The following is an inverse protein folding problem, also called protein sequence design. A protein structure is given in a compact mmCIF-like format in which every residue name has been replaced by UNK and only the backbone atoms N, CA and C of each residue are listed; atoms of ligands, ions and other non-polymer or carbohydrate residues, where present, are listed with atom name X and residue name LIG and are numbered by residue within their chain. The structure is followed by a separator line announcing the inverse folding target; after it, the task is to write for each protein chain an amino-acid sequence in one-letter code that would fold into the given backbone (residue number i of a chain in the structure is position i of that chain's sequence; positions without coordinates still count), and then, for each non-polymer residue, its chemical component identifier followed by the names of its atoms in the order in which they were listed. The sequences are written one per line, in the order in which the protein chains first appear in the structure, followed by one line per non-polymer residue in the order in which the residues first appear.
data_IF_744224759871
#
_entry.id   IF_744224759871
#
_cell.length_a   1.000
_cell.length_b   1.000
_cell.length_c   1.000
_cell.angle_alpha   90.00
_cell.angle_beta   90.00
_cell.angle_gamma   90.00
#
_symmetry.space_group_name_H-M   'P 1'
#
loop_
_entity.id
_entity.type
_entity.pdbx_description
1 polymer ?
#
# COMPACT_ATOMS: atom_id res chain seq x y z
N UNK A 1 11.76 0.92 11.30
CA UNK A 1 11.87 -0.24 10.04
C UNK A 1 10.01 0.08 9.66
N UNK A 2 9.86 0.43 8.86
CA UNK A 2 9.18 0.33 7.99
C UNK A 2 8.71 -0.72 7.00
N UNK A 3 7.73 -0.99 6.59
CA UNK A 3 7.08 -2.30 5.80
C UNK A 3 6.88 -1.86 3.82
N UNK A 4 7.58 -2.46 2.89
CA UNK A 4 6.97 -2.27 1.78
C UNK A 4 6.28 -3.54 0.89
N UNK A 5 5.66 -3.17 0.66
CA UNK A 5 4.41 -4.25 0.37
C UNK A 5 4.55 -3.93 -1.64
N UNK A 6 5.20 -5.46 -2.09
CA UNK A 6 4.79 -4.68 -3.41
C UNK A 6 3.81 -5.82 -4.13
N UNK A 7 2.93 -5.62 -4.85
CA UNK A 7 1.91 -6.15 -5.45
C UNK A 7 1.96 -6.44 -6.70
N UNK A 8 1.30 -7.32 -7.48
CA UNK A 8 1.44 -7.45 -9.28
C UNK A 8 0.95 -6.41 -9.84
N UNK A 9 0.09 -5.23 -9.46
CA UNK A 9 -0.04 -4.20 -11.05
C UNK A 9 1.11 -4.03 -11.09
N UNK A 10 1.09 -2.87 -12.36
CA UNK A 10 2.14 -2.35 -13.22
C UNK A 10 2.46 -1.59 -12.59
N UNK A 11 4.33 -1.65 -12.46
CA UNK A 11 5.20 -0.67 -12.05
C UNK A 11 6.44 -0.59 -13.20
N UNK A 12 6.80 0.80 -13.29
CA UNK A 12 7.69 0.62 -14.80
C UNK A 12 9.10 0.38 -13.79
N UNK A 13 9.89 -0.27 -14.69
CA UNK A 13 11.18 -0.76 -14.11
C UNK A 13 12.15 0.27 -13.69
N UNK A 14 12.65 0.42 -12.39
CA UNK A 14 13.43 0.88 -11.92
C UNK A 14 12.46 2.14 -11.03
N UNK A 15 10.80 1.57 -10.91
CA UNK A 15 10.12 2.17 -9.87
C UNK A 15 10.23 2.00 -8.51
N UNK A 16 10.43 1.26 -7.93
CA UNK A 16 10.52 0.36 -6.63
C UNK A 16 11.78 1.77 -6.46
N UNK A 17 12.51 1.33 -6.64
CA UNK A 17 14.03 1.82 -6.17
C UNK A 17 14.33 3.68 -6.13
N UNK A 18 13.17 3.90 -7.45
CA UNK A 18 13.14 5.18 -7.36
C UNK A 18 12.15 6.27 -6.29
N UNK A 19 11.19 4.86 -5.86
CA UNK A 19 10.06 5.52 -4.65
C UNK A 19 11.48 5.41 -3.24
N UNK A 20 12.17 4.02 -3.12
CA UNK A 20 13.27 4.12 -2.00
C UNK A 20 13.76 4.89 -1.81
N UNK A 21 14.36 5.96 -3.05
CA UNK A 21 15.34 6.71 -2.50
C UNK A 21 15.11 8.26 -2.24
N UNK A 22 13.63 8.49 -3.24
CA UNK A 22 12.67 9.86 -2.62
C UNK A 22 12.61 9.56 -0.78
N UNK A 23 12.02 8.12 -0.46
CA UNK A 23 11.63 8.19 1.54
C UNK A 23 13.38 8.35 2.02
N UNK A 24 14.64 7.07 1.28
CA UNK A 24 15.92 7.94 2.04
C UNK A 24 16.45 9.09 2.31
N UNK A 25 15.84 10.25 1.31
CA UNK A 25 16.59 11.19 1.27
C UNK A 25 15.72 12.39 2.17
N UNK A 26 14.58 11.84 2.79
CA UNK A 26 13.97 12.37 3.47
C UNK A 26 14.26 11.95 5.12
N UNK A 27 14.61 10.77 5.42
CA UNK A 27 15.30 10.22 6.73
C UNK A 27 16.51 9.31 6.65
N UNK A 28 17.41 9.68 7.20
CA UNK A 28 18.51 9.44 7.82
C UNK A 28 18.25 8.26 8.58
N UNK A 29 18.85 6.84 8.18
CA UNK A 29 18.99 5.55 8.24
C UNK A 29 17.62 4.98 8.35
N UNK A 30 16.98 4.74 7.85
CA UNK A 30 15.14 4.16 7.60
C UNK A 30 15.96 2.40 7.24
N UNK A 31 15.37 1.67 8.08
CA UNK A 31 15.16 0.05 7.95
C UNK A 31 14.03 -0.16 7.19
N UNK A 32 13.93 -0.97 6.32
CA UNK A 32 12.72 -1.19 5.56
C UNK A 32 12.87 -3.22 5.37
N UNK A 33 11.47 -3.43 5.47
CA UNK A 33 10.93 -4.94 5.31
C UNK A 33 10.50 -5.14 4.39
N UNK A 34 10.93 -5.85 2.99
CA UNK A 34 10.03 -6.26 2.15
C UNK A 34 9.13 -7.50 1.69
N UNK A 35 7.84 -7.10 1.15
CA UNK A 35 7.18 -8.26 1.25
C UNK A 35 6.93 -8.35 -0.70
N UNK A 36 7.11 -9.63 -1.13
CA UNK A 36 6.13 -9.60 -1.99
C UNK A 36 4.84 -10.49 -2.06
N UNK A 37 3.93 -9.44 -2.60
CA UNK A 37 2.67 -10.54 -2.79
C UNK A 37 2.60 -10.46 -4.54
N UNK A 38 2.35 -12.47 -4.66
CA UNK A 38 2.30 -12.99 -5.92
C UNK A 38 3.46 -12.37 -7.06
N UNK A 39 2.88 -11.90 -7.99
CA UNK A 39 3.57 -11.49 -9.18
C UNK A 39 4.50 -10.40 -8.13
N UNK A 40 4.32 -9.42 -7.69
CA UNK A 40 4.73 -8.56 -7.29
C UNK A 40 6.38 -8.98 -6.60
N UNK A 41 6.66 -10.16 -6.34
CA UNK A 41 7.73 -11.00 -6.15
C UNK A 41 8.76 -10.90 -6.95
N UNK A 42 8.19 -11.33 -8.34
CA UNK A 42 9.22 -10.99 -9.64
C UNK A 42 9.74 -9.33 -10.01
N UNK A 43 9.25 -8.54 -9.12
CA UNK A 43 8.99 -7.15 -9.29
C UNK A 43 10.12 -6.63 -8.87
N UNK A 44 10.12 -7.32 -7.26
CA UNK A 44 11.48 -7.27 -6.61
C UNK A 44 12.53 -7.71 -7.05
N UNK A 45 12.56 -9.37 -7.34
CA UNK A 45 13.98 -9.74 -8.06
C UNK A 45 14.24 -8.78 -9.30
N UNK A 46 13.78 -8.07 -10.44
CA UNK A 46 13.73 -7.67 -11.49
C UNK A 46 14.82 -6.49 -10.75
N UNK A 47 14.48 -6.07 -9.82
CA UNK A 47 15.09 -4.89 -9.42
C UNK A 47 15.87 -5.20 -8.08
N UNK A 48 16.41 -6.65 -8.24
CA UNK A 48 17.41 -6.67 -7.36
C UNK A 48 17.74 -6.11 -6.06
N UNK A 49 16.17 -6.23 -5.53
CA UNK A 49 15.55 -6.36 -4.06
C UNK A 49 15.61 -7.42 -2.76
N UNK A 50 15.75 -7.22 -1.88
CA UNK A 50 15.94 -8.19 -1.24
C UNK A 50 13.65 -8.71 -0.79
N UNK A 51 14.01 -9.95 -0.44
CA UNK A 51 12.46 -10.48 -0.22
C UNK A 51 12.64 -10.93 1.23
N UNK A 52 12.28 -10.52 1.86
CA UNK A 52 12.14 -10.38 3.54
C UNK A 52 11.25 -11.97 3.30
N UNK A 53 9.87 -11.44 2.62
CA UNK A 53 8.73 -12.42 2.91
C UNK A 53 7.95 -12.23 1.58
N UNK A 54 7.78 -13.80 1.06
CA UNK A 54 6.85 -14.03 -0.37
C UNK A 54 5.32 -14.42 0.21
N UNK A 55 4.34 -13.70 -0.01
CA UNK A 55 3.34 -14.44 0.34
C UNK A 55 2.09 -14.37 -0.77
N UNK A 56 1.37 -15.68 -1.17
CA UNK A 56 0.25 -15.70 -2.13
C UNK A 56 0.14 -16.54 -1.93
N UNK A 57 -0.81 -16.97 -3.49
CA UNK A 57 -0.73 -18.52 -4.13
C UNK A 57 0.12 -18.84 -5.33
N UNK A 58 0.82 -18.34 -5.93
CA UNK A 58 1.62 -17.58 -6.73
C UNK A 58 1.27 -18.58 -8.07
N UNK A 59 0.39 -18.81 -8.46
CA UNK A 59 -0.61 -19.39 -9.72
C UNK A 59 -0.14 -18.65 -10.86
N UNK A 60 -0.16 -17.13 -10.58
CA UNK A 60 0.30 -15.96 -11.70
C UNK A 60 1.31 -15.97 -12.16
N UNK A 61 2.37 -16.92 -11.81
CA UNK A 61 3.69 -16.75 -12.15
C UNK A 61 4.29 -17.93 -12.46
N UNK A 62 5.30 -18.25 -13.39
CA UNK A 62 5.84 -19.78 -14.04
C UNK A 62 6.48 -20.38 -13.03
N UNK A 63 6.19 -21.75 -13.41
CA UNK A 63 7.11 -22.74 -12.70
C UNK A 63 8.61 -22.25 -12.45
N UNK A 64 9.19 -21.99 -13.43
CA UNK A 64 11.01 -21.31 -13.30
C UNK A 64 10.61 -20.59 -12.44
N UNK A 65 10.15 -19.01 -12.38
CA UNK A 65 9.66 -18.07 -11.76
C UNK A 65 9.73 -18.45 -9.98
N UNK A 66 8.88 -19.63 -9.28
CA UNK A 66 8.51 -19.72 -8.22
C UNK A 66 9.75 -20.11 -7.93
N UNK A 67 10.65 -21.77 -8.55
CA UNK A 67 11.74 -22.05 -8.44
C UNK A 67 12.64 -20.87 -8.20
N UNK A 68 12.65 -19.74 -8.60
CA UNK A 68 13.79 -18.68 -8.95
C UNK A 68 13.51 -17.84 -7.27
N UNK A 69 11.99 -17.91 -6.84
CA UNK A 69 11.43 -17.10 -5.70
C UNK A 69 11.62 -17.80 -4.65
N UNK A 70 11.74 -18.92 -4.57
CA UNK A 70 12.15 -20.12 -3.42
C UNK A 70 13.76 -20.06 -2.96
N UNK A 71 14.80 -19.71 -3.94
CA UNK A 71 15.70 -19.40 -3.65
C UNK A 71 15.97 -18.18 -3.15
N UNK A 72 15.17 -17.10 -3.25
CA UNK A 72 15.52 -15.86 -3.51
C UNK A 72 15.04 -15.06 -1.97
N UNK A 73 13.79 -15.29 -2.06
CA UNK A 73 12.97 -15.22 -0.83
C UNK A 73 13.59 -15.90 0.50
N UNK A 74 13.78 -15.11 1.75
CA UNK A 74 13.92 -15.40 3.02
C UNK A 74 13.26 -16.48 3.66
N UNK A 75 11.73 -15.70 3.18
CA UNK A 75 10.26 -16.31 3.92
C UNK A 75 9.63 -16.76 2.75
N UNK A 76 8.52 -17.95 2.40
CA UNK A 76 7.34 -18.02 1.98
C UNK A 76 6.16 -18.06 2.69
N UNK A 77 5.34 -18.12 2.34
CA UNK A 77 3.76 -18.27 2.40
C UNK A 77 2.53 -18.40 2.08
N UNK A 78 2.48 -19.78 1.65
CA UNK A 78 1.77 -20.11 0.02
C UNK A 78 0.12 -20.20 0.80
N UNK A 79 -0.67 -19.83 -0.04
CA UNK A 79 -1.71 -20.15 0.36
C UNK A 79 -2.55 -20.46 -0.66
N UNK A 80 -4.06 -21.46 -0.33
CA UNK A 80 -4.62 -21.95 -1.23
C UNK A 80 -5.16 -21.15 -2.29
N UNK A 81 -5.43 -21.41 -3.82
CA UNK A 81 -5.95 -20.36 -4.68
C UNK A 81 -7.47 -20.37 -4.38
N UNK A 82 -8.23 -21.42 -3.60
CA UNK A 82 -9.69 -21.59 -3.30
C UNK A 82 -9.73 -20.84 -2.32
N UNK A 83 -9.89 -19.04 -2.05
CA UNK A 83 -10.09 -18.69 -0.80
C UNK A 83 -11.06 -17.30 -0.73
N UNK A 84 -11.50 -17.08 0.02
CA UNK A 84 -12.15 -15.79 0.44
C UNK A 84 -11.66 -14.40 0.37
N UNK A 85 -10.36 -14.51 0.13
CA UNK A 85 -9.59 -12.90 0.36
C UNK A 85 -8.58 -13.51 -0.89
N UNK A 86 -8.69 -12.13 -1.27
CA UNK A 86 -7.13 -11.84 -2.17
C UNK A 86 -5.79 -12.00 -1.55
N UNK A 87 -4.67 -12.31 -2.34
CA UNK A 87 -3.20 -12.08 -1.74
C UNK A 87 -3.10 -11.00 -0.99
N UNK A 88 -3.24 -9.72 -1.60
CA UNK A 88 -2.99 -8.88 -0.88
C UNK A 88 -3.33 -9.09 0.47
N UNK A 89 -4.83 -8.64 0.77
CA UNK A 89 -5.81 -8.30 1.85
C UNK A 89 -5.30 -9.90 2.99
N UNK A 90 -4.51 -11.28 2.51
CA UNK A 90 -3.90 -12.36 2.96
C UNK A 90 -2.68 -11.59 3.64
N UNK A 91 -2.04 -10.87 2.93
CA UNK A 91 -0.89 -10.36 2.88
C UNK A 91 -0.80 -9.05 4.05
N UNK A 92 -1.28 -8.34 4.02
CA UNK A 92 -1.97 -7.06 4.98
C UNK A 92 -2.54 -8.05 5.81
N UNK A 93 -3.19 -8.76 6.61
CA UNK A 93 -3.81 -9.43 7.56
C UNK A 93 -2.51 -10.08 8.04
N UNK A 94 -1.77 -10.45 7.56
CA UNK A 94 -0.38 -11.22 7.99
C UNK A 94 0.19 -9.79 8.68
N UNK A 95 0.66 -8.70 7.98
CA UNK A 95 1.41 -7.71 8.41
C UNK A 95 0.31 -7.33 9.77
N UNK A 96 -0.76 -7.07 9.69
CA UNK A 96 -1.14 -6.67 10.65
C UNK A 96 -0.96 -7.27 11.86
N UNK A 97 -1.10 -8.57 12.20
CA UNK A 97 -0.33 -9.97 12.94
C UNK A 97 0.31 -9.14 13.88
N UNK A 98 1.51 -9.91 12.28
CA UNK A 98 2.91 -9.09 12.97
C UNK A 98 3.72 -8.57 13.14
N UNK A 99 2.87 -7.33 12.97
CA UNK A 99 3.65 -5.85 12.57
C UNK A 99 2.95 -5.19 13.24
N UNK A 100 2.23 -4.75 14.34
CA UNK A 100 1.18 -4.05 14.80
C UNK A 100 1.59 -2.59 14.72
N UNK A 101 1.34 -1.40 14.29
CA UNK A 101 1.45 -0.07 14.26
C UNK A 101 2.99 0.10 13.63
N UNK A 102 3.13 -0.70 12.83
CA UNK A 102 4.79 -0.57 11.47
C UNK A 102 3.81 0.41 10.30
N UNK A 103 4.13 1.53 9.94
CA UNK A 103 3.69 1.99 8.61
C UNK A 103 4.11 1.03 7.45
N UNK A 104 3.00 0.78 6.69
CA UNK A 104 2.94 -0.28 5.32
C UNK A 104 3.09 0.64 4.25
N UNK A 105 4.05 0.65 3.17
CA UNK A 105 4.10 1.26 1.84
C UNK A 105 3.51 0.17 0.98
N UNK A 106 2.29 0.65 0.27
CA UNK A 106 2.65 -0.51 -0.96
C UNK A 106 2.51 -0.21 -2.04
N UNK A 107 3.05 -0.86 -3.05
CA UNK A 107 3.23 -0.50 -4.52
C UNK A 107 2.88 -1.67 -5.72
N UNK A 108 2.22 -0.66 -6.69
CA UNK A 108 1.82 -1.64 -7.40
C UNK A 108 0.29 -1.74 -7.02
N UNK A 109 -0.60 -0.69 -6.64
CA UNK A 109 -2.00 -1.12 -6.49
C UNK A 109 -2.79 -0.32 -7.57
N UNK A 110 -2.07 0.74 -8.67
CA UNK A 110 -2.36 1.45 -9.31
C UNK A 110 -2.09 1.14 -10.92
N UNK A 111 -2.71 1.67 -11.97
CA UNK A 111 -2.27 1.38 -13.32
C UNK A 111 -2.78 0.24 -13.67
N UNK A 112 -3.14 0.03 -14.90
CA UNK A 112 -4.10 -1.19 -15.30
C UNK A 112 -5.20 -1.71 -15.47
N UNK A 113 -5.65 -2.63 -14.45
CA UNK A 113 -7.29 -3.20 -14.37
C UNK A 113 -7.62 -2.52 -13.08
N UNK A 114 -8.69 -1.64 -13.35
CA UNK A 114 -9.62 -0.87 -12.85
C UNK A 114 -10.15 -1.82 -11.59
N UNK A 115 -10.85 -2.96 -11.63
CA UNK A 115 -11.42 -3.50 -10.70
C UNK A 115 -9.78 -3.93 -9.23
N UNK A 116 -8.93 -4.33 -9.56
CA UNK A 116 -7.81 -4.28 -9.01
C UNK A 116 -7.51 -3.28 -8.14
N UNK A 117 -7.08 -2.01 -8.43
CA UNK A 117 -7.59 -0.75 -7.68
C UNK A 117 -8.24 -0.15 -6.79
N UNK A 118 -9.29 -0.97 -7.22
CA UNK A 118 -10.75 -0.56 -6.44
C UNK A 118 -10.64 -1.50 -4.98
N UNK A 119 -10.47 -2.73 -5.60
CA UNK A 119 -10.01 -3.78 -4.27
C UNK A 119 -8.89 -3.07 -3.32
N UNK A 120 -7.95 -2.60 -3.89
CA UNK A 120 -6.91 -2.39 -2.40
C UNK A 120 -7.51 -1.22 -1.70
N UNK A 121 -7.92 0.05 -2.66
CA UNK A 121 -8.82 0.61 -1.85
C UNK A 121 -10.14 0.21 -0.54
N UNK A 122 -10.70 -0.93 -1.16
CA UNK A 122 -11.61 -1.32 -0.57
C UNK A 122 -11.43 -2.30 0.41
N UNK A 123 -10.07 -2.65 0.91
CA UNK A 123 -8.98 -3.32 1.80
C UNK A 123 -9.44 -2.28 3.24
N UNK A 124 -9.72 -0.71 3.24
CA UNK A 124 -9.97 0.04 4.23
C UNK A 124 -11.27 -0.54 4.95
N UNK A 125 -12.21 -0.89 4.34
CA UNK A 125 -13.46 -1.29 4.93
C UNK A 125 -13.25 -2.81 5.54
N UNK A 126 -12.20 -3.43 5.29
CA UNK A 126 -12.39 -4.98 5.98
C UNK A 126 -12.32 -4.49 7.69
N UNK A 127 -13.36 -5.15 8.45
CA UNK A 127 -12.88 -5.07 9.55
C UNK A 127 -11.44 -5.81 10.63
N UNK A 128 -10.83 -6.82 9.76
CA UNK A 128 -9.91 -7.14 10.40
C UNK A 128 -8.39 -6.45 9.87
N UNK A 129 -8.83 -4.85 8.94
CA UNK A 129 -7.84 -4.39 8.88
C UNK A 129 -7.61 -3.16 9.55
N UNK A 130 -9.20 -2.75 9.99
CA UNK A 130 -9.36 -1.56 10.92
C UNK A 130 -8.38 -0.90 11.65
N UNK A 131 -7.07 -2.22 12.48
CA UNK A 131 -6.19 -1.50 13.16
C UNK A 131 -4.89 -1.01 12.65
N UNK A 132 -4.67 -1.81 11.12
CA UNK A 132 -3.66 -1.32 10.09
C UNK A 132 -4.13 -0.19 9.36
N UNK A 133 -5.33 -0.07 8.83
CA UNK A 133 -5.37 1.25 7.93
C UNK A 133 -4.99 2.38 8.42
N UNK A 134 -4.58 3.11 9.88
CA UNK A 134 -3.84 4.73 9.87
C UNK A 134 -2.50 4.60 9.76
N UNK A 135 -1.88 3.31 9.25
CA UNK A 135 -0.01 2.98 9.10
C UNK A 135 -0.25 2.88 7.84
N UNK A 136 -1.45 2.58 7.02
CA UNK A 136 -1.50 1.94 5.61
C UNK A 136 -1.06 3.47 4.56
N UNK A 137 -0.55 2.98 3.73
CA UNK A 137 -0.27 3.86 2.29
C UNK A 137 -0.40 2.75 1.28
N UNK A 138 -1.15 3.58 0.07
CA UNK A 138 -1.08 3.25 -1.30
C UNK A 138 -0.22 4.00 -2.03
N UNK A 139 0.94 3.62 -2.71
CA UNK A 139 1.78 5.02 -2.83
C UNK A 139 2.36 4.03 -4.72
N UNK A 140 2.74 4.77 -5.97
CA UNK A 140 3.17 5.25 -6.85
C UNK A 140 4.16 6.31 -7.28
N UNK A 141 4.76 6.42 -8.33
CA UNK A 141 5.36 7.82 -8.48
C UNK A 141 4.65 8.47 -8.42
N UNK A 142 3.63 9.20 -8.49
CA UNK A 142 2.24 9.90 -9.19
C UNK A 142 1.32 10.55 -7.73
N UNK A 143 1.33 9.20 -6.90
CA UNK A 143 0.09 9.09 -5.85
C UNK A 143 0.81 8.95 -4.76
N UNK A 144 0.25 9.49 -3.52
CA UNK A 144 -0.04 8.56 -2.59
C UNK A 144 -1.30 8.84 -1.92
N UNK A 145 -1.73 7.90 -1.39
CA UNK A 145 -3.27 8.14 -0.65
C UNK A 145 -2.64 7.42 1.05
N UNK A 146 -2.97 8.07 1.84
CA UNK A 146 -3.47 7.70 3.11
C UNK A 146 -4.94 7.36 3.75
N UNK A 147 -5.33 6.61 4.98
CA UNK A 147 -6.42 6.80 5.04
C UNK A 147 -6.26 7.30 6.29
N UNK A 148 -7.56 8.10 6.77
CA UNK A 148 -8.03 8.66 8.02
C UNK A 148 -9.60 8.24 8.71
N UNK A 149 -9.12 8.33 10.19
CA UNK A 149 -10.46 7.89 10.38
C UNK A 149 -11.02 9.06 11.09
N UNK A 150 -12.07 9.37 11.47
CA UNK A 150 -12.63 11.23 12.21
C UNK A 150 -11.61 11.20 13.32
N UNK A 151 -11.02 12.59 13.32
CA UNK A 151 -9.98 12.83 14.31
C UNK A 151 -9.03 14.62 13.79
N UNK A 152 -8.13 14.93 14.76
CA UNK A 152 -7.62 15.96 14.17
C UNK A 152 -6.09 15.64 13.61
N UNK A 153 -5.74 16.03 12.29
CA UNK A 153 -4.73 15.50 11.31
C UNK A 153 -3.62 16.69 11.14
N UNK A 154 -2.06 16.70 11.43
CA UNK A 154 -1.43 17.67 10.44
C UNK A 154 -0.81 16.69 9.71
N UNK A 155 -0.82 17.25 7.97
CA UNK A 155 -0.88 16.79 7.10
C UNK A 155 0.89 17.86 6.82
N UNK A 156 1.39 17.01 6.45
CA UNK A 156 2.68 17.57 5.81
C UNK A 156 2.84 17.35 4.34
N UNK A 157 2.83 18.55 3.22
CA UNK A 157 3.33 18.35 1.95
C UNK A 157 4.15 17.60 1.69
N UNK A 158 4.07 16.30 0.58
CA UNK A 158 4.78 15.51 0.32
C UNK A 158 5.96 16.15 -0.71
N UNK A 159 7.21 16.17 -1.10
CA UNK A 159 8.00 16.57 -1.99
C UNK A 159 7.43 16.29 -3.52
N UNK A 160 7.62 16.87 -4.35
CA UNK A 160 6.90 17.30 -5.53
C UNK A 160 5.38 16.42 -5.97
N UNK A 161 4.23 16.98 -5.07
CA UNK A 161 3.09 16.75 -5.03
C UNK A 161 2.57 18.34 -5.05
N UNK A 162 1.24 18.20 -6.09
CA UNK A 162 0.71 19.62 -6.81
C UNK A 162 -0.27 19.62 -6.40
N UNK A 163 -1.06 18.56 -6.12
CA UNK A 163 -2.23 18.51 -5.55
C UNK A 163 -2.45 17.90 -4.20
N UNK A 164 -3.33 17.94 -3.09
CA UNK A 164 -4.01 17.57 -2.16
C UNK A 164 -5.73 17.58 -2.31
N UNK A 165 -6.15 16.31 -2.45
CA UNK A 165 -7.48 15.72 -2.27
C UNK A 165 -8.18 15.01 -0.98
N UNK A 166 -9.09 15.08 -0.52
CA UNK A 166 -9.74 14.38 0.79
C UNK A 166 -11.25 13.94 0.02
N UNK A 167 -11.38 12.47 0.02
CA UNK A 167 -12.36 11.68 -0.30
C UNK A 167 -12.94 10.99 0.48
N UNK A 168 -14.16 11.31 0.85
CA UNK A 168 -15.07 10.72 1.90
C UNK A 168 -15.64 9.39 1.12
N UNK A 169 -15.36 8.40 2.08
CA UNK A 169 -16.11 7.29 1.61
C UNK A 169 -17.77 6.76 2.29
N UNK A 170 -17.98 7.75 2.53
CA UNK A 170 -19.69 7.93 3.16
C UNK A 170 -19.94 9.26 3.66
N UNK A 171 -20.97 9.46 4.73
CA UNK A 171 -21.27 10.95 5.07
C UNK A 171 -20.14 11.29 6.10
N UNK A 172 -19.44 12.34 5.89
CA UNK A 172 -18.67 13.35 7.18
C UNK A 172 -19.80 14.63 7.83
N UNK A 173 -19.06 14.42 9.31
CA UNK A 173 -19.01 15.77 9.86
C UNK A 173 -18.02 16.78 10.17
N UNK A 174 -18.91 18.07 10.58
CA UNK A 174 -17.40 18.95 10.95
C UNK A 174 -16.46 18.95 10.01
N UNK A 175 -16.05 18.64 9.22
CA UNK A 175 -15.33 18.68 8.14
C UNK A 175 -14.83 20.08 8.14
N UNK A 176 -12.87 20.35 8.39
CA UNK A 176 -12.78 21.49 8.96
C UNK A 176 -11.43 21.00 7.96
N UNK A 177 -10.74 22.15 7.03
CA UNK A 177 -9.50 22.11 6.37
C UNK A 177 -8.89 23.49 5.86
N UNK A 178 -8.14 23.31 7.14
CA UNK A 178 -7.00 24.54 7.13
C UNK A 178 -5.64 24.47 6.90
N UNK A 179 -5.42 25.61 6.09
CA UNK A 179 -4.39 25.85 4.75
C UNK A 179 -4.18 25.54 3.59
N UNK A 180 -5.50 25.10 3.28
CA UNK A 180 -5.63 24.67 1.61
C UNK A 180 -5.93 25.82 0.68
N UNK A 181 -5.98 25.26 -0.40
CA UNK A 181 -6.57 26.76 -1.75
C UNK A 181 -8.38 26.73 -0.68
N UNK A 182 -8.91 25.54 -0.89
CA UNK A 182 -10.17 25.89 -0.96
C UNK A 182 -10.24 25.40 0.69
N UNK A 183 -10.59 26.38 1.58
CA UNK A 183 -10.81 25.91 3.41
C UNK A 183 -12.23 25.28 3.72
N UNK A 184 -12.38 24.66 4.30
CA UNK A 184 -13.28 24.01 4.95
C UNK A 184 -13.90 25.04 6.56
N UNK A 185 -14.69 24.99 6.67
CA UNK A 185 -15.11 25.17 8.39
C UNK A 185 -16.72 24.68 9.10
N UNK A 186 -16.34 23.67 9.60
CA UNK A 186 -17.69 22.69 9.99
C UNK A 186 -18.44 22.38 9.08
N UNK A 187 -17.87 21.50 8.16
CA UNK A 187 -19.17 21.33 7.11
C UNK A 187 -19.25 19.92 7.22
N UNK A 188 -20.51 19.73 6.87
CA UNK A 188 -21.52 18.27 6.86
C UNK A 188 -21.76 17.94 5.63
N UNK A 189 -21.86 16.81 5.40
CA UNK A 189 -21.90 16.46 3.87
C UNK A 189 -22.70 14.93 3.85
N UNK A 190 -23.83 14.82 3.75
CA UNK A 190 -24.69 13.50 3.83
C UNK A 190 -24.15 12.36 2.36
N UNK A 191 -23.53 12.87 1.96
CA UNK A 191 -22.76 11.42 0.84
C UNK A 191 -21.41 12.06 0.77
N UNK A 192 -20.96 11.00 -0.04
CA UNK A 192 -19.63 11.23 -0.75
C UNK A 192 -18.56 12.34 -1.42
N UNK A 193 -17.74 12.86 -1.10
CA UNK A 193 -17.34 13.78 -1.29
C UNK A 193 -15.72 13.48 -2.16
N UNK A 194 -15.10 14.26 -2.93
CA UNK A 194 -14.35 14.38 -3.51
C UNK A 194 -13.57 15.78 -3.79
#
# INVERSE_FOLDING_TARGET
MEIIVVIGGPLDKGAIRRWLNQKLQQKDSQEFQFIGVDGGCLKLIEEELPIDLAIGDFDSISLEDKEILKHYASKMIEFPSEKDFTDFEEALMWIAKSYPKKKVHVLGAFGGRVDHAISCLWTMFRPELQALIPFLSLEDEWNHISFLTPGDYVIHKIANTNYLSFISTGPVQQLTLKQVKYPLNHQDYDFPIA
#
